data_IF_477989485590
#
_entry.id   IF_477989485590
#
_cell.length_a   1.000
_cell.length_b   1.000
_cell.length_c   1.000
_cell.angle_alpha   90.00
_cell.angle_beta   90.00
_cell.angle_gamma   90.00
#
_symmetry.space_group_name_H-M   'P 1'
#
loop_
_entity.id
_entity.type
_entity.pdbx_description
1 polymer ?
#
# COMPACT_ATOMS: atom_id res chain seq x y z
N UNK A 1 -18.75 -2.62 -6.30
CA UNK A 1 -17.46 -2.28 -4.92
C UNK A 1 -17.58 -3.10 -4.15
N UNK A 2 -19.01 -3.66 -3.27
CA UNK A 2 -18.90 -4.49 -2.29
C UNK A 2 -18.57 -5.59 -2.50
N UNK A 3 -18.91 -6.76 -3.76
CA UNK A 3 -18.36 -7.47 -4.48
C UNK A 3 -17.10 -7.57 -4.24
N UNK A 4 -15.89 -6.39 -4.61
CA UNK A 4 -14.59 -6.24 -5.06
C UNK A 4 -14.24 -5.86 -3.24
N UNK A 5 -14.67 -5.13 -2.20
CA UNK A 5 -14.46 -5.62 -1.31
C UNK A 5 -14.30 -6.81 -0.26
N UNK A 6 -15.29 -7.64 -0.57
CA UNK A 6 -15.45 -9.32 -0.33
C UNK A 6 -14.11 -10.01 -0.83
N UNK A 7 -13.83 -9.51 -2.05
CA UNK A 7 -12.69 -10.21 -2.60
C UNK A 7 -11.64 -10.23 -1.95
N UNK A 8 -11.22 -8.68 -1.68
CA UNK A 8 -10.16 -8.39 -1.08
C UNK A 8 -10.04 -9.16 0.58
N UNK A 9 -11.42 -9.72 1.28
CA UNK A 9 -11.17 -10.26 2.16
C UNK A 9 -11.09 -11.62 2.16
N UNK A 10 -11.56 -12.41 1.34
CA UNK A 10 -10.86 -13.80 0.58
C UNK A 10 -9.32 -13.88 0.50
N UNK A 11 -8.82 -12.23 -0.48
CA UNK A 11 -7.21 -12.27 -0.45
C UNK A 11 -7.04 -12.69 0.66
N UNK A 12 -6.77 -11.63 2.10
CA UNK A 12 -6.67 -11.60 2.85
C UNK A 12 -6.64 -12.70 3.91
N UNK A 13 -7.66 -14.01 3.59
CA UNK A 13 -7.27 -14.64 4.51
C UNK A 13 -6.83 -15.99 4.43
N UNK A 14 -6.67 -15.91 2.53
CA UNK A 14 -5.79 -16.82 1.94
C UNK A 14 -4.44 -16.02 2.42
N UNK A 15 -3.70 -15.00 2.05
CA UNK A 15 -2.18 -14.82 2.55
C UNK A 15 -2.12 -14.66 3.88
N UNK A 16 -3.21 -14.75 4.82
CA UNK A 16 -3.11 -15.17 6.43
C UNK A 16 -2.73 -16.61 6.19
N UNK A 17 -3.47 -17.33 5.88
CA UNK A 17 -2.80 -18.96 5.98
C UNK A 17 -1.79 -19.26 5.22
N UNK A 18 -1.35 -18.82 4.34
CA UNK A 18 0.32 -18.95 3.97
C UNK A 18 0.93 -18.18 4.66
N UNK A 19 0.96 -16.87 5.56
CA UNK A 19 1.96 -16.59 6.34
C UNK A 19 2.38 -17.51 7.89
N UNK A 20 0.58 -18.16 8.53
CA UNK A 20 0.69 -19.02 9.34
C UNK A 20 1.43 -20.45 9.30
N UNK A 21 1.20 -20.83 7.98
CA UNK A 21 2.38 -22.02 7.50
C UNK A 21 3.83 -21.76 7.75
N UNK A 22 4.30 -20.50 7.35
CA UNK A 22 5.64 -20.11 7.54
C UNK A 22 5.61 -19.96 9.00
N UNK A 23 4.94 -19.86 10.09
CA UNK A 23 5.30 -19.52 11.50
C UNK A 23 4.83 -17.70 11.28
N UNK A 24 4.51 -17.42 11.06
CA UNK A 24 4.42 -15.79 11.11
C UNK A 24 3.25 -15.37 11.58
N UNK A 25 2.76 -14.69 12.76
CA UNK A 25 1.93 -14.99 13.39
C UNK A 25 1.29 -13.52 12.87
N UNK A 26 -0.30 -14.05 11.74
CA UNK A 26 -0.60 -12.56 11.45
C UNK A 26 -2.26 -12.78 11.88
N UNK A 27 -2.60 -11.09 11.58
CA UNK A 27 -4.34 -11.17 11.69
C UNK A 27 -4.90 -10.34 10.79
N UNK A 28 -5.61 -10.39 10.38
CA UNK A 28 -6.52 -10.36 9.09
C UNK A 28 -7.81 -8.97 10.08
N UNK A 29 -7.63 -7.71 9.65
CA UNK A 29 -8.80 -6.74 10.06
C UNK A 29 -9.62 -6.46 8.84
N UNK A 30 -11.34 -5.97 9.12
CA UNK A 30 -12.12 -5.82 8.11
C UNK A 30 -12.56 -4.27 8.76
N UNK A 31 -12.63 -3.44 7.63
CA UNK A 31 -13.54 -2.56 7.87
C UNK A 31 -14.89 -2.71 7.97
N UNK A 32 -15.46 -4.16 7.02
CA UNK A 32 -16.86 -4.65 7.11
C UNK A 32 -16.87 -5.23 8.24
N UNK A 33 -17.44 -4.89 9.40
CA UNK A 33 -18.21 -6.47 10.34
C UNK A 33 -18.59 -7.58 9.64
N UNK A 34 -17.40 -8.73 9.92
CA UNK A 34 -18.04 -10.33 9.85
C UNK A 34 -17.68 -11.21 10.77
N UNK A 35 -18.55 -11.24 11.04
CA UNK A 35 -18.09 -11.92 12.55
C UNK A 35 -17.86 -13.34 12.25
N UNK A 36 -17.20 -14.21 13.14
CA UNK A 36 -15.91 -15.23 13.04
C UNK A 36 -15.15 -15.11 11.88
N UNK A 37 -15.21 -14.77 10.73
CA UNK A 37 -14.59 -14.46 9.94
C UNK A 37 -13.07 -13.65 10.27
N UNK A 38 -13.52 -12.52 10.49
CA UNK A 38 -12.25 -11.85 10.71
C UNK A 38 -12.06 -10.42 11.78
N UNK A 39 -11.49 -10.05 12.42
CA UNK A 39 -11.58 -8.99 13.51
C UNK A 39 -11.70 -7.57 12.95
N UNK A 40 -12.87 -6.81 13.18
CA UNK A 40 -13.23 -5.60 12.61
C UNK A 40 -12.15 -4.54 12.87
N UNK A 41 -11.97 -3.55 11.88
CA UNK A 41 -11.12 -2.93 12.20
C UNK A 41 -10.66 -1.51 13.00
N UNK A 42 -10.00 -1.89 13.71
CA UNK A 42 -9.67 -0.74 14.88
C UNK A 42 -8.14 -0.39 15.22
N UNK A 43 -8.29 0.82 14.89
CA UNK A 43 -6.59 1.55 14.62
C UNK A 43 -5.93 0.76 15.79
N UNK A 44 -6.15 1.27 17.09
CA UNK A 44 -5.03 0.89 18.25
C UNK A 44 -4.87 -0.46 18.61
N UNK A 45 -6.26 -1.19 17.57
CA UNK A 45 -5.93 -2.52 17.69
C UNK A 45 -4.77 -3.15 16.68
N UNK A 46 -4.93 -2.68 15.61
CA UNK A 46 -3.85 -2.84 14.86
C UNK A 46 -2.53 -2.63 15.37
N UNK A 47 -2.54 -1.19 15.78
CA UNK A 47 -0.61 -1.03 16.13
C UNK A 47 -0.56 -1.64 17.46
N UNK A 48 -1.05 -2.48 18.45
CA UNK A 48 -1.52 -3.42 19.41
C UNK A 48 -0.69 -4.67 18.74
N UNK A 49 -1.03 -4.82 17.56
CA UNK A 49 -0.87 -6.10 16.71
C UNK A 49 0.60 -6.07 16.27
N UNK A 50 1.01 -5.02 15.77
CA UNK A 50 2.20 -4.63 15.24
C UNK A 50 2.99 -4.14 16.70
N UNK A 51 2.95 -3.80 17.55
CA UNK A 51 3.77 -3.86 18.61
C UNK A 51 4.19 -5.06 19.23
N UNK A 52 3.61 -6.02 18.74
CA UNK A 52 3.94 -7.40 19.21
C UNK A 52 4.87 -8.52 18.25
N UNK A 53 5.09 -7.53 16.94
CA UNK A 53 5.74 -8.18 15.97
C UNK A 53 5.10 -9.31 15.02
N UNK A 54 3.48 -8.78 14.99
CA UNK A 54 2.51 -9.78 13.97
C UNK A 54 2.44 -8.35 12.54
N UNK A 55 2.34 -9.82 11.21
CA UNK A 55 1.67 -9.03 10.16
C UNK A 55 -0.39 -8.50 10.13
N UNK A 56 -0.27 -7.87 10.14
CA UNK A 56 -1.74 -6.88 10.70
C UNK A 56 -2.67 -7.28 8.77
N UNK A 57 -3.38 -7.99 8.16
CA UNK A 57 -3.60 -7.37 6.81
C UNK A 57 -5.02 -6.96 7.13
N UNK A 58 -5.25 -6.03 6.15
CA UNK A 58 -6.33 -5.06 6.08
C UNK A 58 -7.01 -5.24 5.13
N UNK A 59 -8.66 -6.04 4.81
CA UNK A 59 -9.78 -7.16 3.92
C UNK A 59 -10.50 -5.13 4.39
N UNK A 60 -11.41 -5.27 3.10
CA UNK A 60 -12.93 -4.81 3.00
C UNK A 60 -12.67 -3.54 2.18
N UNK A 61 -11.61 -2.96 1.94
CA UNK A 61 -10.99 -1.64 1.80
C UNK A 61 -11.28 -0.49 2.55
N UNK A 62 -11.81 0.50 2.73
CA UNK A 62 -12.54 1.41 3.38
C UNK A 62 -13.95 0.79 4.14
N UNK A 63 -14.67 -0.21 3.50
CA UNK A 63 -16.11 -0.47 4.14
C UNK A 63 -16.99 0.11 3.24
N UNK A 64 -16.66 1.14 2.49
CA UNK A 64 -17.64 2.37 1.72
C UNK A 64 -17.73 2.18 0.14
N UNK A 65 -18.87 2.23 -0.73
CA UNK A 65 -18.26 2.48 -2.36
C UNK A 65 -17.82 3.81 -2.22
N UNK A 66 -16.89 3.73 -3.30
CA UNK A 66 -16.42 4.89 -4.44
C UNK A 66 -14.66 5.56 -3.67
N UNK A 67 -14.27 4.49 -3.16
CA UNK A 67 -12.91 4.40 -2.48
C UNK A 67 -12.45 3.23 -3.40
N UNK A 68 -10.81 3.43 -3.78
CA UNK A 68 -10.22 2.96 -4.38
C UNK A 68 -9.25 1.71 -3.37
N UNK A 69 -8.49 1.04 -3.48
CA UNK A 69 -7.97 0.18 -2.47
C UNK A 69 -6.09 1.22 -2.20
N UNK A 70 -6.25 2.21 -2.96
CA UNK A 70 -4.78 2.85 -3.31
C UNK A 70 -5.20 3.93 -1.61
N UNK A 71 -6.75 4.31 -1.63
CA UNK A 71 -6.65 5.17 -1.20
C UNK A 71 -6.75 4.92 0.54
N UNK A 72 -7.54 3.65 0.55
CA UNK A 72 -7.61 2.61 1.64
C UNK A 72 -5.80 2.37 2.51
N UNK A 73 -4.94 2.07 1.55
CA UNK A 73 -3.70 1.86 1.97
C UNK A 73 -2.79 3.01 2.51
N UNK A 74 -2.98 4.16 2.11
CA UNK A 74 -3.01 5.51 2.63
C UNK A 74 -3.20 6.34 4.26
N UNK A 75 -4.44 5.84 3.87
CA UNK A 75 -5.50 5.84 4.87
C UNK A 75 -5.17 4.87 6.25
N UNK A 76 -4.86 3.72 5.78
CA UNK A 76 -4.18 3.19 6.93
C UNK A 76 -2.88 3.15 6.99
N UNK A 77 -2.26 3.57 6.58
CA UNK A 77 -0.92 3.62 6.77
C UNK A 77 -1.01 5.17 7.75
N UNK A 78 -1.63 5.72 7.52
CA UNK A 78 -1.93 7.11 8.68
C UNK A 78 -2.43 6.63 9.73
N UNK A 79 -3.12 6.20 9.91
CA UNK A 79 -3.63 5.48 11.82
C UNK A 79 -3.04 4.78 12.09
N UNK A 80 -2.42 3.71 11.41
CA UNK A 80 -1.55 3.02 12.59
C UNK A 80 0.06 3.63 12.60
N UNK A 81 -0.01 5.06 11.84
CA UNK A 81 1.56 6.01 12.23
C UNK A 81 2.92 4.94 11.48
N UNK A 82 2.65 4.62 10.04
CA UNK A 82 3.61 3.59 8.99
C UNK A 82 4.29 4.98 9.03
N UNK A 83 5.71 4.58 8.68
CA UNK A 83 6.70 5.91 8.65
C UNK A 83 6.80 5.82 6.95
N UNK A 84 6.37 4.95 5.42
CA UNK A 84 5.97 4.83 4.57
C UNK A 84 5.28 4.10 4.26
N UNK A 85 4.41 4.47 2.80
CA UNK A 85 3.39 3.53 2.05
C UNK A 85 4.27 2.94 0.54
N UNK A 86 4.28 1.46 1.06
CA UNK A 86 4.99 0.76 -0.14
C UNK A 86 3.88 0.40 -1.02
N UNK A 87 4.27 1.44 -2.23
CA UNK A 87 3.47 0.84 -3.66
C UNK A 87 3.83 -0.20 -4.58
N UNK A 88 2.97 -1.55 -4.26
CA UNK A 88 3.83 -2.47 -5.02
C UNK A 88 3.19 -2.53 -6.74
N UNK A 89 3.69 -2.07 -7.63
CA UNK A 89 3.14 -2.06 -8.72
C UNK A 89 4.28 -3.00 -10.14
N UNK A 90 3.42 -3.05 -11.56
CA UNK A 90 4.27 -4.47 -12.52
C UNK A 90 5.29 -3.36 -12.89
N UNK A 91 5.83 -2.20 -12.26
CA UNK A 91 6.72 -0.96 -13.13
C UNK A 91 7.92 -0.53 -12.07
N UNK A 92 8.71 -0.66 -12.43
CA UNK A 92 10.15 0.04 -11.76
C UNK A 92 9.89 0.98 -10.73
N UNK A 93 9.37 1.96 -11.24
CA UNK A 93 8.45 3.00 -10.56
C UNK A 93 7.89 4.54 -11.47
N UNK A 94 8.24 5.27 -10.88
CA UNK A 94 7.18 6.72 -11.56
C UNK A 94 8.45 7.13 -12.53
N UNK A 95 7.83 7.18 -13.69
CA UNK A 95 8.62 7.94 -15.14
C UNK A 95 8.06 9.27 -15.68
N UNK A 96 8.94 10.05 -16.34
CA UNK A 96 8.82 10.75 -16.94
C UNK A 96 7.90 10.79 -18.03
N UNK A 97 7.49 9.59 -18.30
CA UNK A 97 6.04 9.50 -19.79
C UNK A 97 6.17 7.31 -19.58
N UNK A 98 5.34 7.41 -19.78
CA UNK A 98 5.04 5.71 -20.00
C UNK A 98 5.97 4.92 -20.30
N UNK A 99 6.99 4.23 -19.83
CA UNK A 99 7.95 3.44 -20.95
C UNK A 99 8.15 2.28 -21.69
N UNK A 100 6.43 2.19 -21.98
CA UNK A 100 5.93 1.00 -22.85
C UNK A 100 5.71 1.90 -24.46
N UNK A 101 5.52 3.65 -24.32
CA UNK A 101 5.00 4.08 -25.23
C UNK A 101 6.51 5.09 -25.65
N UNK A 102 6.92 5.78 -24.48
CA UNK A 102 7.99 6.41 -25.07
C UNK A 102 9.40 6.05 -24.60
N UNK A 103 10.35 5.78 -25.44
CA UNK A 103 11.60 4.56 -25.45
C UNK A 103 12.44 5.67 -24.29
N UNK A 104 12.64 7.44 -24.30
CA UNK A 104 13.38 8.13 -23.77
C UNK A 104 12.67 8.48 -22.57
N UNK A 105 11.43 7.66 -22.16
CA UNK A 105 11.11 7.39 -20.32
C UNK A 105 11.89 7.48 -19.43
N UNK A 106 12.58 8.16 -18.57
CA UNK A 106 13.58 8.27 -17.51
C UNK A 106 12.67 7.86 -16.17
N UNK A 107 13.19 7.17 -15.21
CA UNK A 107 12.75 6.46 -13.78
C UNK A 107 13.33 7.42 -12.82
N UNK A 108 12.37 8.68 -12.16
CA UNK A 108 12.84 9.32 -11.20
C UNK A 108 13.64 8.34 -9.91
N UNK A 109 14.80 8.66 -9.67
CA UNK A 109 14.80 8.23 -8.12
C UNK A 109 14.31 8.71 -6.67
N UNK A 110 13.58 9.58 -7.28
CA UNK A 110 12.91 10.67 -5.64
C UNK A 110 12.41 11.51 -6.68
N UNK A 111 11.10 11.98 -5.99
CA UNK A 111 10.57 13.04 -6.58
C UNK A 111 9.45 13.22 -5.81
N UNK A 112 9.25 15.33 -5.54
CA UNK A 112 8.19 15.45 -4.48
C UNK A 112 6.63 14.87 -4.81
N UNK A 113 5.51 15.02 -3.89
CA UNK A 113 4.35 15.27 -3.78
C UNK A 113 4.11 16.08 -4.94
N UNK A 114 4.94 17.36 -4.80
CA UNK A 114 3.97 18.72 -5.88
C UNK A 114 4.36 18.19 -7.27
N UNK A 115 5.49 17.77 -7.67
CA UNK A 115 5.86 17.50 -8.90
C UNK A 115 5.44 16.19 -9.54
N UNK A 116 4.25 15.50 -8.93
CA UNK A 116 4.19 14.67 -9.36
C UNK A 116 2.73 14.85 -9.76
N UNK A 117 1.82 15.75 -8.92
CA UNK A 117 0.51 16.50 -9.44
C UNK A 117 1.12 17.49 -10.41
N UNK A 118 1.65 18.33 -10.02
CA UNK A 118 2.16 19.47 -11.54
C UNK A 118 2.91 18.69 -13.29
N UNK A 119 3.49 17.48 -12.83
CA UNK A 119 3.23 17.29 -14.46
C UNK A 119 2.78 15.89 -14.69
N UNK A 120 1.32 15.50 -13.56
CA UNK A 120 0.64 14.61 -14.03
C UNK A 120 0.54 13.29 -13.99
N UNK A 121 1.78 12.55 -13.18
CA UNK A 121 2.51 11.60 -13.39
C UNK A 121 1.51 10.58 -12.40
N UNK A 122 0.62 9.28 -13.13
CA UNK A 122 -0.15 8.63 -12.52
C UNK A 122 0.03 7.28 -11.83
N UNK A 123 0.65 7.77 -10.51
CA UNK A 123 1.99 6.84 -9.45
C UNK A 123 0.54 6.39 -8.69
N UNK A 124 -1.01 6.82 -8.28
CA UNK A 124 -2.10 6.31 -7.45
C UNK A 124 -2.75 7.03 -7.88
N UNK A 125 -3.93 6.75 -7.54
CA UNK A 125 -5.52 7.30 -7.34
C UNK A 125 -4.83 8.84 -6.79
N UNK A 126 -5.58 9.89 -7.27
CA UNK A 126 -5.83 11.48 -7.08
C UNK A 126 -5.70 11.61 -5.33
N UNK A 127 -6.90 11.17 -4.85
CA UNK A 127 -7.05 10.80 -3.53
C UNK A 127 -6.19 10.41 -2.51
N UNK A 128 -5.71 9.04 -2.92
CA UNK A 128 -4.59 8.81 -2.35
C UNK A 128 -3.33 9.63 -2.02
N UNK A 129 -3.07 10.17 -3.38
CA UNK A 129 -1.88 10.89 -3.33
C UNK A 129 -2.14 12.21 -2.26
N UNK A 130 -3.00 13.11 -2.80
CA UNK A 130 -3.27 13.92 -1.95
C UNK A 130 -3.57 13.91 -0.48
N UNK A 131 -3.94 12.83 0.08
CA UNK A 131 -4.02 12.29 1.72
C UNK A 131 -2.51 11.76 2.23
N UNK A 132 -1.80 11.69 1.28
CA UNK A 132 -0.49 11.31 1.42
C UNK A 132 0.27 12.38 1.66
N UNK A 133 0.14 13.35 0.56
CA UNK A 133 0.66 14.82 0.53
C UNK A 133 0.86 15.62 1.76
N UNK A 134 -0.87 15.93 2.18
CA UNK A 134 -1.23 16.73 2.81
C UNK A 134 -0.80 15.87 4.51
N UNK A 135 -0.46 15.06 4.83
CA UNK A 135 0.00 14.25 5.82
C UNK A 135 1.79 14.16 5.70
N UNK A 136 2.68 14.73 4.72
CA UNK A 136 3.30 14.18 4.24
C UNK A 136 4.11 13.01 4.30
N UNK A 137 2.96 11.99 4.36
CA UNK A 137 3.51 10.21 4.21
C UNK A 137 4.37 10.02 3.26
N UNK A 138 5.51 9.17 3.65
CA UNK A 138 6.38 9.14 1.61
C UNK A 138 5.51 8.17 1.00
N UNK A 139 5.65 7.87 0.01
CA UNK A 139 5.29 6.56 -1.17
C UNK A 139 6.42 6.08 -1.73
N UNK A 140 7.21 4.66 -1.21
CA UNK A 140 7.77 3.76 -1.99
C UNK A 140 7.09 3.35 -3.48
N UNK A 141 7.20 3.51 -4.88
CA UNK A 141 7.01 3.26 -5.69
C UNK A 141 7.66 1.80 -6.16
N UNK A 142 7.63 0.62 -6.27
CA UNK A 142 8.35 -0.22 -6.82
C UNK A 142 8.25 -1.69 -7.56
N UNK A 143 8.91 -2.16 -8.26
CA UNK A 143 8.24 -3.52 -9.04
C UNK A 143 8.13 -4.41 -8.07
N UNK A 144 6.96 -4.88 -7.44
CA UNK A 144 6.96 -6.24 -6.61
C UNK A 144 7.43 -8.15 -7.40
N UNK A 145 6.98 -7.62 -9.02
CA UNK A 145 7.70 -8.60 -9.58
C UNK A 145 9.29 -9.47 -9.90
N UNK A 146 9.87 -8.85 -9.11
CA UNK A 146 11.54 -8.68 -8.81
C UNK A 146 11.30 -9.47 -7.81
N UNK A 147 11.92 -10.39 -7.29
CA UNK A 147 12.06 -10.98 -6.24
C UNK A 147 12.91 -10.38 -5.52
N UNK A 148 12.50 -10.54 -3.85
CA UNK A 148 13.50 -9.84 -2.92
C UNK A 148 13.15 -8.40 -3.23
N UNK A 149 12.40 -7.84 -4.01
CA UNK A 149 12.43 -6.26 -3.53
C UNK A 149 11.59 -5.91 -2.62
N UNK A 150 10.75 -6.25 -1.78
CA UNK A 150 10.15 -5.68 -0.30
C UNK A 150 11.04 -5.67 0.48
N UNK A 151 12.22 -6.60 0.50
CA UNK A 151 13.22 -6.75 1.45
C UNK A 151 14.23 -5.56 1.02
N UNK A 152 14.46 -5.30 -0.08
CA UNK A 152 15.15 -4.59 -0.27
C UNK A 152 14.54 -3.09 -0.49
N UNK A 153 13.63 -2.68 -0.31
CA UNK A 153 12.26 -1.73 -0.13
C UNK A 153 12.81 -0.99 1.12
N UNK A 154 12.50 -2.51 2.22
CA UNK A 154 12.24 -1.71 3.90
C UNK A 154 13.94 -1.88 3.72
N UNK A 155 14.95 -2.14 3.64
CA UNK A 155 16.64 -2.30 3.82
C UNK A 155 16.87 -1.18 3.84
N UNK A 156 16.36 0.11 2.81
CA UNK A 156 16.79 1.57 2.69
C UNK A 156 17.88 1.23 1.01
N UNK A 157 17.40 0.30 0.46
CA UNK A 157 18.31 0.36 -1.20
C UNK A 157 17.85 0.87 -1.73
N UNK A 158 18.19 1.93 -2.79
CA UNK A 158 18.01 2.77 -3.68
C UNK A 158 16.87 1.88 -4.94
N UNK A 159 15.75 1.59 -4.47
CA UNK A 159 14.95 0.71 -5.19
C UNK A 159 13.85 1.31 -5.48
N UNK A 160 13.29 1.56 -7.12
CA UNK A 160 12.49 2.25 -7.49
C UNK A 160 12.20 3.71 -7.27
N UNK A 161 11.10 4.24 -7.16
CA UNK A 161 10.97 5.79 -6.75
C UNK A 161 10.69 5.87 -5.31
N UNK A 162 11.25 6.80 -4.84
CA UNK A 162 11.01 7.78 -3.26
C UNK A 162 9.96 8.82 -3.74
N UNK A 163 9.22 8.86 -3.00
CA UNK A 163 8.00 9.99 -3.56
C UNK A 163 7.82 10.69 -1.88
N UNK A 164 8.68 12.07 -1.90
CA UNK A 164 8.33 12.98 -0.44
C UNK A 164 8.68 13.99 -0.65
N UNK A 165 7.67 14.65 0.49
CA UNK A 165 7.89 15.94 0.00
C UNK A 165 9.46 16.80 0.68
#
# INVERSE_FOLDING_TARGET
DYMGMLGTVMNSLALQDFLEKQGIDTRVQTAITMGQVAEPYIPLRAQRHLEKGRIVIFGAGMGMPYFSTDTTAAQRALEIGADVVLMAKAVDGVYTADPRVDPDATMYEQITHREVIEQGLKVADATAFSLCMDNQMPIMVFNLLTEGNIARAVSGEKIGTLVKS
#
